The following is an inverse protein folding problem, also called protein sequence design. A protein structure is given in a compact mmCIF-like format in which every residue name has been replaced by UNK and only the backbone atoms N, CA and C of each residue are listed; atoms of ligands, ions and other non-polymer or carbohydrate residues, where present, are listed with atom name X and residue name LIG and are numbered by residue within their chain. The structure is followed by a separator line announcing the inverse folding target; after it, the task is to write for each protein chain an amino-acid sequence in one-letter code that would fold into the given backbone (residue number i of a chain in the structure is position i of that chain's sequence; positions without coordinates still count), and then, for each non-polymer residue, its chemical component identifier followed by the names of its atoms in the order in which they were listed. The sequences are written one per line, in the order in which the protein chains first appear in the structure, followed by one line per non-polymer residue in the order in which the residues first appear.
data_IF_129396099544
#
_entry.id   IF_129396099544
#
_cell.length_a   1.000
_cell.length_b   1.000
_cell.length_c   1.000
_cell.angle_alpha   90.00
_cell.angle_beta   90.00
_cell.angle_gamma   90.00
#
_symmetry.space_group_name_H-M   'P 1'
#
loop_
_entity.id
_entity.type
_entity.pdbx_description
1 polymer ?
#
# COMPACT_ATOMS: atom_id res chain seq x y z
N UNK A 1 20.34 13.62 -15.36
CA UNK A 1 20.38 12.70 -15.43
C UNK A 1 21.55 11.30 -14.42
N UNK A 2 20.77 11.70 -13.42
CA UNK A 2 21.97 11.06 -12.97
C UNK A 2 21.30 9.34 -12.75
N UNK A 3 21.72 8.33 -12.93
CA UNK A 3 21.17 6.97 -12.51
C UNK A 3 20.23 6.42 -11.70
N UNK A 4 20.24 7.42 -10.16
CA UNK A 4 19.32 7.19 -9.05
C UNK A 4 18.21 7.87 -9.62
N UNK A 5 18.17 8.81 -10.34
CA UNK A 5 16.34 9.45 -10.89
C UNK A 5 15.82 8.64 -11.70
N UNK A 6 16.85 7.66 -12.30
CA UNK A 6 15.85 6.77 -13.69
C UNK A 6 15.53 5.12 -12.75
N UNK A 7 16.07 4.89 -11.46
CA UNK A 7 15.89 3.78 -10.69
C UNK A 7 14.72 4.31 -9.97
N UNK A 8 14.72 5.45 -9.81
CA UNK A 8 13.35 5.95 -8.43
C UNK A 8 12.11 5.60 -9.32
N UNK A 9 12.23 6.38 -10.53
CA UNK A 9 11.23 6.18 -11.46
C UNK A 9 10.90 4.95 -12.29
N UNK A 10 11.57 3.95 -12.62
CA UNK A 10 11.37 2.35 -12.36
C UNK A 10 10.58 2.02 -11.12
N UNK A 11 11.22 2.15 -10.55
CA UNK A 11 10.74 1.71 -9.27
C UNK A 11 9.20 2.36 -8.69
N UNK A 12 9.28 3.40 -9.04
CA UNK A 12 7.86 4.06 -8.80
C UNK A 12 6.79 3.65 -9.88
N UNK A 13 7.16 3.10 -11.35
CA UNK A 13 6.75 2.84 -12.36
C UNK A 13 5.90 1.32 -11.79
N UNK A 14 6.91 0.55 -11.45
CA UNK A 14 6.66 -1.04 -10.77
C UNK A 14 5.30 -0.94 -9.82
N UNK A 15 5.07 0.12 -8.98
CA UNK A 15 4.39 0.03 -7.54
C UNK A 15 2.85 0.38 -8.49
N UNK A 16 3.68 1.20 -9.25
CA UNK A 16 1.52 2.07 -10.04
C UNK A 16 1.21 0.96 -10.68
N UNK A 17 2.30 0.16 -11.94
CA UNK A 17 1.72 -0.70 -12.55
C UNK A 17 1.34 -2.13 -12.19
N UNK A 18 1.96 -2.02 -10.82
CA UNK A 18 1.06 -3.79 -10.19
C UNK A 18 -0.05 -3.15 -9.48
N UNK A 19 -0.65 -1.91 -10.20
CA UNK A 19 -2.44 -1.75 -9.82
C UNK A 19 -2.75 -1.52 -8.95
N UNK A 20 -2.66 0.09 -8.05
CA UNK A 20 -2.65 0.90 -6.83
C UNK A 20 -2.50 0.27 -5.97
N UNK A 21 -1.89 -0.83 -5.51
CA UNK A 21 -1.56 -1.87 -4.02
C UNK A 21 -1.08 -1.51 -3.64
N UNK A 22 0.29 -1.69 -4.23
CA UNK A 22 2.18 -1.18 -3.04
C UNK A 22 1.60 0.11 -2.35
N UNK A 23 0.97 0.96 -3.74
CA UNK A 23 0.75 2.43 -3.07
C UNK A 23 0.08 2.64 -1.95
N UNK A 24 -1.36 1.89 -2.59
CA UNK A 24 -2.85 1.77 -1.13
C UNK A 24 -1.74 1.30 0.14
N UNK A 25 -1.07 0.17 0.26
CA UNK A 25 -0.16 -0.14 1.13
C UNK A 25 0.08 0.54 1.94
N UNK A 26 1.22 1.42 1.21
CA UNK A 26 2.03 2.67 1.56
C UNK A 26 1.54 3.85 2.62
N UNK A 27 0.31 4.19 1.93
CA UNK A 27 -0.34 4.63 2.41
C UNK A 27 -0.80 4.95 3.56
N UNK A 28 -1.76 3.20 3.63
CA UNK A 28 -2.20 2.93 4.97
C UNK A 28 -1.03 2.76 6.11
N UNK A 29 -0.17 2.46 6.09
CA UNK A 29 1.31 2.52 6.49
C UNK A 29 1.54 3.52 7.33
N UNK A 30 1.23 4.75 6.77
CA UNK A 30 1.98 5.98 6.66
C UNK A 30 0.85 6.26 7.65
N UNK A 31 -0.32 6.15 7.45
CA UNK A 31 -1.56 6.40 8.31
C UNK A 31 -1.61 5.93 9.47
N UNK A 32 -1.54 4.91 9.64
CA UNK A 32 -1.57 3.57 10.90
C UNK A 32 -0.50 4.27 11.48
N UNK A 33 0.96 4.92 11.17
CA UNK A 33 2.12 5.01 12.05
C UNK A 33 1.30 6.45 12.63
N UNK A 34 1.05 7.45 11.99
CA UNK A 34 0.69 9.16 12.25
C UNK A 34 -0.08 8.65 13.42
N UNK A 35 -1.33 7.68 13.55
CA UNK A 35 -2.08 7.48 14.03
C UNK A 35 -1.27 6.57 15.92
N UNK A 36 -0.73 5.83 15.61
CA UNK A 36 -0.04 5.47 16.57
C UNK A 36 1.28 6.17 17.35
N UNK A 37 2.06 6.87 16.42
CA UNK A 37 2.81 7.75 16.66
C UNK A 37 2.58 9.34 17.17
N UNK A 38 1.57 10.02 16.75
CA UNK A 38 1.47 11.01 16.84
C UNK A 38 0.02 11.42 17.84
N UNK A 39 -0.85 10.17 17.46
CA UNK A 39 -1.96 10.20 18.53
C UNK A 39 -2.16 9.64 19.31
N UNK A 40 -0.76 8.77 19.55
CA UNK A 40 -0.93 7.89 20.88
C UNK A 40 -1.61 6.80 20.92
N UNK A 41 -2.04 6.50 19.75
CA UNK A 41 -3.37 5.12 19.68
C UNK A 41 -2.50 4.00 20.36
N UNK A 42 -2.61 3.26 20.82
CA UNK A 42 -2.38 1.53 21.32
C UNK A 42 -2.00 0.81 20.08
N UNK A 43 -0.42 0.29 20.41
CA UNK A 43 -0.18 -0.32 19.14
C UNK A 43 -0.52 -1.76 19.00
N UNK A 44 -1.37 -2.31 20.12
CA UNK A 44 -1.95 -3.44 19.34
C UNK A 44 -3.10 -3.09 18.38
N UNK A 45 -3.68 -1.69 18.72
CA UNK A 45 -4.65 -1.77 17.57
C UNK A 45 -4.40 -1.37 16.65
N UNK A 46 -2.90 0.03 15.93
CA UNK A 46 -2.14 -0.08 15.06
C UNK A 46 -1.67 -1.22 14.24
N UNK A 47 -1.98 -2.20 15.27
CA UNK A 47 -1.29 -3.51 14.66
C UNK A 47 -2.69 -4.35 13.75
N UNK A 48 -3.52 -4.04 14.41
CA UNK A 48 -4.83 -4.88 14.13
C UNK A 48 -5.15 -3.83 12.89
N UNK A 49 -5.06 -2.27 13.08
CA UNK A 49 -5.54 -2.38 11.81
C UNK A 49 -4.68 -1.89 10.27
N UNK A 50 -3.11 -1.90 10.48
CA UNK A 50 -2.39 -2.73 9.53
C UNK A 50 -3.05 -4.08 8.47
N UNK A 51 -3.08 -4.99 10.12
CA UNK A 51 -3.69 -6.15 9.18
C UNK A 51 -4.72 -6.30 8.61
N UNK A 52 -5.40 -5.57 9.31
CA UNK A 52 -6.84 -5.78 8.56
C UNK A 52 -7.06 -5.10 7.03
N UNK A 53 -6.59 -3.54 6.85
CA UNK A 53 -6.28 -3.02 5.88
C UNK A 53 -5.27 -3.56 4.75
N UNK A 54 -4.34 -4.04 4.95
CA UNK A 54 -3.63 -4.84 4.10
C UNK A 54 -4.38 -5.97 3.50
N UNK A 55 -5.05 -6.66 4.36
CA UNK A 55 -5.89 -7.95 3.57
C UNK A 55 -7.08 -7.13 2.92
N UNK A 56 -7.84 -6.12 3.55
CA UNK A 56 -8.57 -5.52 2.43
C UNK A 56 -8.22 -5.14 0.83
N UNK A 57 -6.59 -4.27 1.32
CA UNK A 57 -6.36 -4.05 0.05
C UNK A 57 -5.99 -4.96 -1.12
N UNK A 58 -5.52 -6.17 0.10
CA UNK A 58 -5.22 -7.74 -1.34
C UNK A 58 -6.77 -8.07 -1.77
N UNK A 59 -7.40 -7.91 -1.29
CA UNK A 59 -8.74 -8.78 -1.55
C UNK A 59 -9.25 -7.54 -2.37
N UNK A 60 -9.45 -6.42 -2.74
CA UNK A 60 -9.50 -5.44 -3.27
C UNK A 60 -8.71 -5.67 -5.28
N UNK A 61 -7.41 -6.04 -4.32
CA UNK A 61 -6.32 -6.30 -5.97
C UNK A 61 -6.85 -7.64 -6.24
N UNK A 62 -7.15 -8.44 -6.05
CA UNK A 62 -7.10 -10.15 -6.06
C UNK A 62 -8.67 -9.66 -7.47
N UNK A 63 -9.47 -9.34 -6.24
CA UNK A 63 -11.07 -9.08 -6.75
C UNK A 63 -11.32 -7.88 -8.11
N UNK A 64 -10.04 -6.98 -8.37
CA UNK A 64 -10.23 -6.18 -9.64
C UNK A 64 -9.29 -7.13 -10.55
N UNK A 65 -7.80 -7.98 -10.38
CA UNK A 65 -7.32 -8.60 -11.10
C UNK A 65 -8.38 -9.76 -11.81
N UNK A 66 -9.15 -10.16 -10.97
CA UNK A 66 -10.47 -11.33 -11.57
C UNK A 66 -11.29 -10.53 -12.48
N UNK A 67 -11.92 -9.46 -12.03
CA UNK A 67 -12.66 -8.66 -13.00
C UNK A 67 -11.77 -8.02 -14.22
N UNK A 68 -10.94 -7.91 -14.59
CA UNK A 68 -10.19 -7.40 -15.46
C UNK A 68 -9.92 -8.69 -16.53
N UNK A 69 -9.42 -9.57 -15.86
CA UNK A 69 -9.30 -11.14 -16.31
C UNK A 69 -10.93 -11.63 -17.02
N UNK A 70 -11.89 -11.16 -16.81
CA UNK A 70 -13.17 -11.80 -16.72
C UNK A 70 -13.54 -11.11 -18.24
N UNK A 71 -13.57 -10.21 -18.40
CA UNK A 71 -13.51 -9.01 -19.80
C UNK A 71 -12.53 -9.65 -21.30
#
# INVERSE_FOLDING_TARGET
MTVIRLVLKELVGMFVDDGNLALLALILIALVTAAVKVLGLPPLIGGFLLLAGCLAILLESARRAARDKAR
#
